data_IF_506806139880
#
_entry.id   IF_506806139880
#
_cell.length_a   1.000
_cell.length_b   1.000
_cell.length_c   1.000
_cell.angle_alpha   90.00
_cell.angle_beta   90.00
_cell.angle_gamma   90.00
#
_symmetry.space_group_name_H-M   'P 1'
#
loop_
_entity.id
_entity.type
_entity.pdbx_description
1 polymer ?
#
# COMPACT_ATOMS: atom_id res chain seq x y z
N UNK A 1 -14.67 11.18 18.68
CA UNK A 1 -13.48 11.11 18.09
C UNK A 1 -12.72 11.08 18.77
N UNK A 2 -11.29 10.50 17.94
CA UNK A 2 -10.43 9.60 18.47
C UNK A 2 -9.10 11.06 18.65
N UNK A 3 -7.88 10.47 19.21
CA UNK A 3 -6.63 11.89 19.33
C UNK A 3 -5.98 11.55 18.40
N UNK A 4 -6.38 9.87 17.65
CA UNK A 4 -5.54 9.59 16.26
C UNK A 4 -6.24 10.47 15.17
N UNK A 5 -7.24 10.96 14.89
CA UNK A 5 -8.17 11.16 14.00
C UNK A 5 -8.14 12.75 14.12
N UNK A 6 -8.12 13.29 15.28
CA UNK A 6 -7.99 14.46 15.80
C UNK A 6 -6.38 15.02 14.72
N UNK A 7 -5.37 13.94 14.68
CA UNK A 7 -4.06 14.32 13.91
C UNK A 7 -3.87 14.45 13.00
N UNK A 8 -5.30 13.28 12.22
CA UNK A 8 -5.22 13.16 10.93
C UNK A 8 -5.82 14.28 9.99
N UNK A 9 -6.81 14.69 10.86
CA UNK A 9 -7.53 15.44 10.53
C UNK A 9 -7.30 17.07 9.99
N UNK A 10 -6.28 17.55 11.27
CA UNK A 10 -5.19 18.78 11.09
C UNK A 10 -4.03 18.72 10.27
N UNK A 11 -4.02 17.53 9.80
CA UNK A 11 -2.52 17.37 8.76
C UNK A 11 -1.37 17.47 9.76
N UNK A 12 -1.60 17.19 10.37
CA UNK A 12 -0.39 17.07 11.63
C UNK A 12 0.99 16.47 11.36
N UNK A 13 1.80 17.27 10.21
CA UNK A 13 2.80 16.15 9.86
C UNK A 13 3.67 16.01 11.12
N UNK A 14 4.15 17.02 12.03
CA UNK A 14 4.20 16.96 13.43
C UNK A 14 4.10 15.51 13.97
N UNK A 15 3.10 14.96 14.18
CA UNK A 15 2.76 13.27 14.60
C UNK A 15 3.04 12.71 13.75
N UNK A 16 3.85 12.86 12.62
CA UNK A 16 4.30 11.24 11.77
C UNK A 16 4.77 10.19 12.34
N UNK A 17 5.85 10.52 13.41
CA UNK A 17 6.96 9.41 13.65
C UNK A 17 5.68 8.91 14.84
N UNK A 18 5.34 9.88 15.87
CA UNK A 18 4.36 9.17 17.00
C UNK A 18 3.29 7.91 15.83
N UNK A 19 2.88 8.70 14.96
CA UNK A 19 1.78 7.76 14.08
C UNK A 19 2.15 6.36 13.75
N UNK A 20 3.83 6.93 13.26
CA UNK A 20 4.52 5.28 12.84
C UNK A 20 4.79 4.29 14.01
N UNK A 21 5.26 4.96 15.25
CA UNK A 21 5.29 3.98 16.17
C UNK A 21 4.06 3.44 16.96
N UNK A 22 2.72 3.96 17.14
CA UNK A 22 1.78 3.63 17.20
C UNK A 22 1.68 2.15 16.07
N UNK A 23 1.50 2.73 15.01
CA UNK A 23 1.00 1.47 13.93
C UNK A 23 1.49 0.28 14.08
N UNK A 24 2.92 0.26 14.30
CA UNK A 24 3.67 -0.97 14.75
C UNK A 24 3.60 -1.80 15.79
N UNK A 25 3.44 -1.02 17.06
CA UNK A 25 3.31 -1.62 18.24
C UNK A 25 1.78 -2.14 18.59
N UNK A 26 1.06 -1.12 18.10
CA UNK A 26 -0.79 -1.75 18.40
C UNK A 26 -0.80 -2.87 17.79
N UNK A 27 -1.75 -3.65 18.87
CA UNK A 27 -2.30 -4.94 18.58
C UNK A 27 -3.16 -4.95 17.97
N UNK A 28 -4.44 -4.33 18.16
CA UNK A 28 -5.62 -3.35 18.13
C UNK A 28 -5.76 -3.08 16.20
N UNK A 29 -6.35 -4.09 15.76
CA UNK A 29 -6.58 -3.63 13.91
C UNK A 29 -7.30 -2.59 13.80
N UNK A 30 -8.08 -2.36 14.47
CA UNK A 30 -8.89 -1.01 14.33
C UNK A 30 -8.33 0.50 15.16
N UNK A 31 -7.17 0.07 15.84
CA UNK A 31 -6.06 1.32 15.86
C UNK A 31 -5.29 0.99 14.82
N UNK A 32 -4.44 0.31 14.15
CA UNK A 32 -4.12 0.70 13.14
C UNK A 32 -4.05 0.95 12.10
N UNK A 33 -6.06 0.79 11.77
CA UNK A 33 -6.62 1.43 10.59
C UNK A 33 -6.98 2.59 10.99
N UNK A 34 -6.77 3.48 12.37
CA UNK A 34 -7.20 4.44 12.23
C UNK A 34 -5.76 5.47 12.26
N UNK A 35 -4.83 4.88 12.27
CA UNK A 35 -3.44 5.43 12.52
C UNK A 35 -3.28 5.58 10.75
N UNK A 36 -3.60 4.47 10.11
CA UNK A 36 -3.36 4.49 8.63
C UNK A 36 -4.32 5.74 7.76
N UNK A 37 -5.65 5.64 8.33
CA UNK A 37 -6.29 6.78 7.63
C UNK A 37 -5.59 8.00 8.47
N UNK A 38 -4.61 8.40 9.08
CA UNK A 38 -4.76 9.83 9.89
C UNK A 38 -3.52 10.01 8.95
N UNK A 39 -2.28 9.00 8.75
CA UNK A 39 -1.19 9.15 8.03
C UNK A 39 -1.41 9.52 6.16
N UNK A 40 -2.53 8.82 5.94
CA UNK A 40 -3.22 9.30 4.82
C UNK A 40 -3.26 10.76 4.71
N UNK A 41 -4.58 11.16 5.16
CA UNK A 41 -4.90 12.60 5.77
C UNK A 41 -3.68 13.32 5.88
N UNK A 42 -2.68 13.04 6.44
CA UNK A 42 -1.24 13.99 6.63
C UNK A 42 -0.67 14.08 4.99
N UNK A 43 -0.72 13.04 4.66
CA UNK A 43 0.11 12.58 3.23
C UNK A 43 1.38 13.04 3.17
N UNK A 44 2.21 12.67 4.51
CA UNK A 44 3.52 12.48 4.32
C UNK A 44 4.71 11.83 4.05
N UNK A 45 5.05 11.95 2.97
CA UNK A 45 6.08 10.84 2.98
C UNK A 45 6.51 9.90 3.28
N UNK A 46 7.10 10.23 4.62
CA UNK A 46 7.74 9.59 5.79
C UNK A 46 7.20 8.20 6.10
N UNK A 47 6.09 8.58 5.60
CA UNK A 47 4.85 7.68 6.06
C UNK A 47 5.04 5.85 5.32
N UNK A 48 5.42 6.67 3.86
CA UNK A 48 5.76 5.24 2.77
C UNK A 48 6.60 3.92 3.30
N UNK A 49 7.34 4.69 3.64
CA UNK A 49 8.44 3.17 3.89
C UNK A 49 8.13 2.35 5.05
N UNK A 50 7.59 2.90 6.45
CA UNK A 50 7.19 2.23 7.03
C UNK A 50 5.67 1.67 6.68
N UNK A 51 4.98 2.25 5.65
CA UNK A 51 3.47 1.64 5.74
C UNK A 51 3.86 0.20 4.87
N UNK A 52 5.06 0.21 4.07
CA UNK A 52 5.38 -0.70 3.20
C UNK A 52 5.79 -1.86 3.90
N UNK A 53 7.08 -1.66 4.79
CA UNK A 53 7.34 -2.92 6.20
C UNK A 53 6.49 -3.50 6.53
N UNK A 54 4.87 -2.35 7.15
CA UNK A 54 3.81 -2.84 7.13
C UNK A 54 3.12 -4.02 6.65
N UNK A 55 3.29 -3.72 5.26
CA UNK A 55 2.26 -4.58 4.25
C UNK A 55 2.86 -6.45 4.60
N UNK A 56 4.27 -6.17 4.79
CA UNK A 56 4.97 -7.48 5.10
C UNK A 56 4.82 -8.43 6.68
N UNK A 57 4.40 -7.58 7.48
CA UNK A 57 4.18 -8.15 8.44
C UNK A 57 3.03 -9.08 8.27
N UNK A 58 3.13 -10.26 9.30
CA UNK A 58 1.89 -11.32 9.28
C UNK A 58 0.69 -10.79 10.30
N UNK A 59 1.48 -10.09 11.26
CA UNK A 59 0.16 -9.33 12.49
C UNK A 59 -0.48 -8.56 11.83
N UNK A 60 0.16 -7.76 10.83
CA UNK A 60 -0.96 -6.60 10.09
C UNK A 60 -1.47 -6.82 8.88
N UNK A 61 -1.60 -8.52 8.76
CA UNK A 61 -2.24 -8.62 7.39
C UNK A 61 -3.82 -8.50 7.43
N UNK A 62 -4.60 -8.16 8.29
CA UNK A 62 -6.09 -7.40 8.41
C UNK A 62 -5.91 -6.09 8.20
N UNK A 63 -4.72 -5.59 8.53
CA UNK A 63 -5.13 -4.05 7.72
C UNK A 63 -4.50 -3.60 6.43
N UNK A 64 -3.61 -4.79 5.70
CA UNK A 64 -2.99 -4.63 4.42
C UNK A 64 -4.34 -3.78 3.05
N UNK A 65 -5.37 -3.88 3.51
CA UNK A 65 -6.30 -2.90 2.97
C UNK A 65 -6.07 -1.39 2.85
N UNK A 66 -6.09 -1.66 4.63
CA UNK A 66 -6.01 0.46 4.76
C UNK A 66 -4.71 0.74 4.84
N UNK A 67 -3.47 0.04 5.40
CA UNK A 67 -2.43 0.21 4.73
C UNK A 67 -1.67 0.88 3.13
N UNK A 68 -2.24 -0.05 1.92
CA UNK A 68 -2.44 0.32 0.88
C UNK A 68 -3.16 1.66 0.48
N UNK A 69 -4.25 1.64 1.29
CA UNK A 69 -5.48 2.74 1.23
C UNK A 69 -4.93 4.18 1.54
N UNK A 70 -3.95 3.76 2.28
CA UNK A 70 -3.29 4.98 3.30
C UNK A 70 -2.11 5.51 2.13
N UNK A 71 -1.16 5.06 1.09
CA UNK A 71 -0.19 5.26 0.72
C UNK A 71 -0.87 5.79 -0.65
N UNK A 72 -2.26 6.15 -0.72
CA UNK A 72 -3.07 7.25 -2.04
C UNK A 72 -2.83 8.30 -2.16
N UNK A 73 -1.90 8.89 -3.39
CA UNK A 73 -1.63 10.33 -3.05
C UNK A 73 -0.06 10.54 -2.75
N UNK A 74 0.46 9.07 -1.93
CA UNK A 74 1.91 9.31 -1.52
C UNK A 74 2.74 8.64 -2.66
N UNK A 75 4.51 9.19 -2.51
CA UNK A 75 5.08 8.74 -3.52
C UNK A 75 5.65 7.01 -3.19
N UNK A 76 4.60 5.97 -3.21
CA UNK A 76 5.55 4.76 -3.35
C UNK A 76 5.73 4.21 -4.40
N UNK A 77 5.65 4.82 -5.32
CA UNK A 77 6.17 4.10 -7.12
C UNK A 77 8.01 3.11 -6.70
N UNK A 78 8.71 3.86 -6.18
CA UNK A 78 9.93 2.93 -5.65
C UNK A 78 9.97 1.63 -4.75
N UNK A 79 8.40 1.44 -4.21
CA UNK A 79 8.34 0.22 -3.91
C UNK A 79 7.49 -0.45 -4.62
N UNK A 80 6.74 -0.73 -5.98
CA UNK A 80 6.01 -0.84 -6.44
C UNK A 80 5.69 -2.51 -7.07
N UNK A 81 7.04 -2.99 -6.97
CA UNK A 81 7.17 -4.55 -7.18
C UNK A 81 6.14 -4.97 -6.29
N UNK A 82 6.25 -4.43 -4.50
CA UNK A 82 6.07 -5.05 -3.00
C UNK A 82 4.38 -4.45 -3.43
N UNK A 83 3.93 -3.55 -3.76
CA UNK A 83 2.57 -3.31 -4.18
C UNK A 83 1.97 -4.36 -5.14
N UNK A 84 2.35 -4.70 -6.18
CA UNK A 84 2.32 -5.39 -7.38
C UNK A 84 2.40 -7.17 -6.98
N UNK A 85 2.87 -7.55 -6.19
CA UNK A 85 2.79 -8.53 -5.58
C UNK A 85 1.42 -9.07 -4.74
N UNK A 86 0.73 -7.93 -4.14
CA UNK A 86 -0.18 -7.93 -3.58
C UNK A 86 -1.45 -8.01 -4.62
N UNK A 87 -1.99 -7.87 -5.79
CA UNK A 87 -2.35 -8.46 -6.52
C UNK A 87 -2.90 -9.88 -6.51
N UNK A 88 -2.04 -10.36 -6.05
CA UNK A 88 -2.03 -12.22 -5.61
C UNK A 88 -2.66 -12.45 -4.44
N UNK A 89 -3.14 -11.40 -3.16
CA UNK A 89 -2.89 -11.61 -2.33
C UNK A 89 -4.56 -12.34 -2.10
N UNK A 90 -4.66 -13.21 -0.87
CA UNK A 90 -6.11 -14.07 -0.68
C UNK A 90 -7.47 -12.62 -0.29
N UNK A 91 -6.96 -11.67 0.51
CA UNK A 91 -8.11 -10.54 0.37
C UNK A 91 -8.34 -10.00 -0.69
N UNK A 92 -9.49 -10.12 -1.59
CA UNK A 92 -10.11 -9.29 -2.59
C UNK A 92 -9.48 -7.51 -2.46
N UNK A 93 -9.99 -6.97 -0.97
CA UNK A 93 -9.82 -6.19 -0.85
C UNK A 93 -8.55 -5.17 -1.01
N UNK A 94 -7.48 -6.18 -0.53
CA UNK A 94 -6.26 -5.99 -0.40
C UNK A 94 -5.83 -6.13 -2.36
N UNK A 95 -6.11 -7.36 -3.31
CA UNK A 95 -5.79 -6.90 -4.48
C UNK A 95 -6.44 -6.11 -4.91
N UNK A 96 -7.45 -5.77 -4.53
CA UNK A 96 -8.21 -4.35 -5.64
C UNK A 96 -7.09 -3.18 -5.13
N UNK A 97 -6.79 -2.75 -3.74
CA UNK A 97 -6.39 -1.72 -3.94
C UNK A 97 -4.92 -1.45 -4.12
N UNK A 98 -4.21 -2.35 -4.36
CA UNK A 98 -2.60 -2.60 -4.49
C UNK A 98 -3.30 -2.68 -5.99
N UNK A 99 -3.93 -3.07 -6.96
CA UNK A 99 -4.10 -3.20 -8.91
C UNK A 99 -4.12 -1.45 -8.57
N UNK A 100 -5.28 -0.71 -7.85
CA UNK A 100 -5.56 0.51 -8.12
C UNK A 100 -4.29 1.43 -8.04
N UNK A 101 -3.49 1.43 -6.99
CA UNK A 101 -2.17 1.84 -6.94
C UNK A 101 -1.12 1.64 -7.97
N UNK A 102 -1.16 0.38 -7.88
CA UNK A 102 -0.63 0.32 -9.42
C UNK A 102 -0.89 1.07 -10.81
N UNK A 103 -1.91 0.78 -10.99
CA UNK A 103 -2.77 1.45 -12.27
C UNK A 103 -2.43 3.13 -12.15
N UNK A 104 -2.72 3.43 -11.05
CA UNK A 104 -2.45 4.83 -10.88
C UNK A 104 -0.82 5.49 -11.30
N UNK A 105 0.17 4.42 -11.21
CA UNK A 105 1.51 5.14 -11.52
C UNK A 105 2.20 4.34 -12.70
N UNK A 106 1.78 3.17 -13.66
CA UNK A 106 2.12 2.61 -13.99
C UNK A 106 2.27 3.32 -15.40
N UNK A 107 1.84 4.06 -15.87
CA UNK A 107 2.30 4.96 -17.19
C UNK A 107 3.47 6.00 -16.67
N UNK A 108 3.90 5.95 -15.48
CA UNK A 108 5.05 6.62 -15.13
C UNK A 108 6.27 5.78 -14.83
N UNK A 109 6.19 4.89 -14.17
CA UNK A 109 7.28 3.58 -14.24
C UNK A 109 8.69 3.68 -15.36
N UNK A 110 9.68 3.55 -15.14
CA UNK A 110 10.40 3.42 -15.65
C UNK A 110 10.80 1.98 -16.39
N UNK A 111 11.42 1.99 -17.68
CA UNK A 111 11.84 0.62 -18.27
C UNK A 111 11.92 -0.68 -17.12
N UNK A 112 12.77 0.02 -16.50
CA UNK A 112 13.45 -0.79 -15.45
C UNK A 112 12.51 -1.46 -14.65
N UNK A 113 11.39 -0.61 -13.94
CA UNK A 113 10.71 -0.99 -12.93
C UNK A 113 9.37 -1.51 -13.76
N UNK A 114 8.74 -1.34 -15.03
CA UNK A 114 8.05 -1.94 -16.04
C UNK A 114 8.16 -3.44 -16.08
N UNK A 115 10.03 -3.43 -16.20
CA UNK A 115 10.43 -4.74 -16.07
C UNK A 115 10.20 -6.00 -15.15
N UNK A 116 10.46 -5.29 -13.89
CA UNK A 116 10.18 -5.73 -12.74
C UNK A 116 8.94 -6.01 -12.50
N UNK A 117 8.31 -5.21 -12.23
CA UNK A 117 6.71 -5.75 -12.48
C UNK A 117 6.29 -6.57 -12.99
N UNK A 118 6.51 -6.65 -14.26
CA UNK A 118 6.38 -7.76 -15.22
C UNK A 118 6.40 -9.39 -14.60
N UNK A 119 7.75 -9.17 -14.18
CA UNK A 119 8.09 -10.21 -13.64
C UNK A 119 7.56 -11.29 -12.35
N UNK A 120 7.17 -10.25 -11.77
CA UNK A 120 6.85 -10.44 -10.57
C UNK A 120 5.01 -10.67 -10.54
N UNK A 121 4.45 -10.01 -11.48
CA UNK A 121 3.08 -10.35 -11.96
C UNK A 121 3.17 -11.90 -12.38
N UNK A 122 4.10 -12.36 -13.56
CA UNK A 122 3.99 -13.44 -14.18
C UNK A 122 3.96 -14.69 -13.11
N UNK A 123 4.84 -14.33 -12.04
CA UNK A 123 5.02 -15.14 -10.78
C UNK A 123 4.44 -15.22 -10.36
N UNK A 124 3.44 -14.17 -9.79
CA UNK A 124 1.97 -14.63 -8.99
C UNK A 124 0.95 -14.98 -9.74
N UNK A 125 0.65 -14.97 -10.95
CA UNK A 125 -0.03 -15.70 -11.93
C UNK A 125 0.19 -17.11 -11.99
N UNK A 126 1.72 -17.11 -12.04
CA UNK A 126 1.83 -18.66 -12.14
C UNK A 126 1.00 -19.77 -10.26
N UNK A 127 1.42 -19.09 -9.56
CA UNK A 127 0.94 -19.31 -8.29
C UNK A 127 -0.49 -19.53 -8.07
N UNK A 128 -1.13 -18.38 -8.30
CA UNK A 128 -2.18 -18.23 -7.86
C UNK A 128 -3.37 -17.13 -8.97
N UNK A 129 -3.77 -17.82 -10.36
CA UNK A 129 -3.86 -16.83 -11.36
C UNK A 129 -5.22 -15.79 -10.94
N UNK A 130 -5.62 -14.76 -11.20
CA UNK A 130 -6.71 -14.19 -11.18
C UNK A 130 -6.91 -13.54 -12.31
N UNK A 131 -8.09 -12.70 -12.47
CA UNK A 131 -8.54 -11.80 -13.87
C UNK A 131 -7.53 -10.42 -13.71
N UNK A 132 -7.10 -9.58 -12.50
CA UNK A 132 -6.24 -8.65 -12.00
C UNK A 132 -5.35 -8.51 -12.96
N UNK A 133 -4.32 -10.22 -13.34
CA UNK A 133 -2.98 -9.78 -13.88
C UNK A 133 -2.84 -9.55 -14.90
N UNK A 134 -3.31 -10.27 -16.14
CA UNK A 134 -4.10 -9.54 -17.25
C UNK A 134 -4.26 -7.98 -17.40
N UNK A 135 -5.24 -7.67 -16.79
CA UNK A 135 -5.00 -6.04 -17.09
C UNK A 135 -4.13 -5.80 -16.12
N UNK A 136 -2.84 -6.18 -15.30
CA UNK A 136 -2.08 -5.51 -14.66
C UNK A 136 -0.75 -5.42 -16.06
N UNK A 137 -0.65 -6.49 -16.53
CA UNK A 137 0.50 -7.41 -17.93
C UNK A 137 -0.04 -6.30 -18.91
N UNK A 138 -1.34 -5.38 -18.93
CA UNK A 138 -1.93 -4.72 -20.22
C UNK A 138 -1.59 -3.17 -19.71
N UNK A 139 -1.15 -2.61 -18.39
CA UNK A 139 -1.11 -1.78 -18.33
C UNK A 139 0.70 -1.41 -18.77
N UNK A 140 1.63 -2.33 -18.39
CA UNK A 140 2.69 -1.94 -18.91
C UNK A 140 3.62 -2.29 -20.26
N UNK A 141 2.35 -1.93 -20.84
CA UNK A 141 2.89 -2.50 -22.62
C UNK A 141 2.10 -0.96 -22.64
N UNK A 142 1.57 0.14 -21.99
CA UNK A 142 1.62 1.43 -22.80
C UNK A 142 3.04 2.16 -22.24
#
# INVERSE_FOLDING_TARGET
MTRIAELGEKRDQSSVEFLIDILTEAKNALVRNQVAIALKDIGDNRAVYPLIEALSNAQLRRSRGTLLYAMEEMHYEPHIEIIVALIGDTSLEVRLQSFLLFEKVADKLSEQQKQVCKNVILQCKAVSPNEMFDEALALLKK
#
